data_IF_077679761880
#
_entry.id   IF_077679761880
#
_cell.length_a   1.000
_cell.length_b   1.000
_cell.length_c   1.000
_cell.angle_alpha   90.00
_cell.angle_beta   90.00
_cell.angle_gamma   90.00
#
_symmetry.space_group_name_H-M   'P 1'
#
loop_
_entity.id
_entity.type
_entity.pdbx_description
1 polymer ?
#
# COMPACT_ATOMS: atom_id res chain seq x y z
N UNK A 1 -49.30 18.51 -2.45
CA UNK A 1 -48.37 18.97 -1.69
C UNK A 1 -46.93 18.72 -2.66
N UNK A 2 -46.11 19.18 -3.40
CA UNK A 2 -45.18 19.90 -4.02
C UNK A 2 -43.81 19.64 -3.36
N UNK A 3 -43.13 18.20 -2.91
CA UNK A 3 -42.08 18.48 -2.89
C UNK A 3 -40.88 19.47 -3.69
N UNK A 4 -40.61 20.70 -2.71
CA UNK A 4 -39.39 21.51 -3.62
C UNK A 4 -38.11 20.40 -3.29
N UNK A 5 -37.47 20.53 -4.77
CA UNK A 5 -36.26 19.81 -4.62
C UNK A 5 -35.13 21.08 -3.85
N UNK A 6 -34.03 20.90 -3.12
CA UNK A 6 -33.08 21.90 -2.90
C UNK A 6 -32.11 22.06 -3.76
N UNK A 7 -31.95 23.59 -4.04
CA UNK A 7 -31.69 23.94 -5.32
C UNK A 7 -29.83 23.93 -4.84
N UNK A 8 -28.99 22.91 -5.20
CA UNK A 8 -27.83 22.64 -5.54
C UNK A 8 -27.40 24.29 -5.62
N UNK A 9 -26.73 24.68 -4.84
CA UNK A 9 -25.76 25.98 -5.23
C UNK A 9 -24.65 25.56 -6.30
N UNK A 10 -24.52 26.50 -6.92
CA UNK A 10 -23.16 26.16 -8.44
C UNK A 10 -22.34 25.88 -8.10
N UNK A 11 -21.25 24.88 -8.16
CA UNK A 11 -20.14 24.64 -8.42
C UNK A 11 -18.80 26.35 -8.42
N UNK A 12 -18.29 26.70 -7.46
CA UNK A 12 -17.43 27.65 -8.13
C UNK A 12 -17.07 27.21 -9.28
N UNK A 13 -16.39 27.80 -9.95
CA UNK A 13 -16.22 28.25 -11.40
C UNK A 13 -14.77 27.46 -11.56
N UNK A 14 -14.88 26.51 -12.41
CA UNK A 14 -13.08 26.17 -12.80
C UNK A 14 -12.06 27.32 -12.74
N UNK A 15 -11.17 27.17 -12.00
CA UNK A 15 -10.27 28.18 -12.36
C UNK A 15 -9.40 28.46 -13.55
N UNK A 16 -8.78 29.52 -14.12
CA UNK A 16 -9.25 30.12 -15.28
C UNK A 16 -7.87 29.34 -15.59
N UNK A 17 -7.68 28.51 -17.06
CA UNK A 17 -6.43 28.44 -17.52
C UNK A 17 -5.30 28.65 -17.24
N UNK A 18 -4.23 28.57 -16.50
CA UNK A 18 -3.17 29.43 -16.30
C UNK A 18 -2.39 29.90 -17.35
N UNK A 19 -2.06 31.42 -16.93
CA UNK A 19 -1.84 32.11 -18.19
C UNK A 19 -0.16 31.59 -18.93
N UNK A 20 0.10 32.38 -19.80
CA UNK A 20 1.50 31.36 -20.08
C UNK A 20 2.64 32.13 -19.22
N UNK A 21 3.22 31.21 -18.39
CA UNK A 21 4.10 31.68 -17.56
C UNK A 21 4.00 31.62 -16.09
N UNK A 22 2.49 31.30 -15.81
CA UNK A 22 2.32 30.63 -14.23
C UNK A 22 2.32 29.57 -14.26
N UNK A 23 2.23 29.17 -12.74
CA UNK A 23 2.76 27.83 -11.87
C UNK A 23 1.12 27.03 -12.77
N UNK A 24 1.16 25.76 -13.21
CA UNK A 24 0.07 24.84 -13.33
C UNK A 24 -0.50 24.47 -12.99
N UNK A 25 -0.72 24.71 -11.75
CA UNK A 25 -1.49 23.90 -10.64
C UNK A 25 -1.91 25.85 -9.75
N UNK A 26 -1.76 26.53 -10.19
CA UNK A 26 -2.23 27.93 -9.55
C UNK A 26 -3.62 27.85 -9.47
N UNK A 27 -4.52 28.01 -8.30
CA UNK A 27 -5.97 27.90 -8.09
C UNK A 27 -6.47 26.77 -7.66
N UNK A 28 -5.49 25.63 -7.85
CA UNK A 28 -6.16 24.49 -7.22
C UNK A 28 -5.97 23.92 -5.85
N UNK A 29 -6.79 23.80 -5.42
CA UNK A 29 -6.91 22.88 -4.01
C UNK A 29 -6.43 21.79 -4.02
N UNK A 30 -5.37 20.93 -3.68
CA UNK A 30 -4.80 19.45 -3.60
C UNK A 30 -5.02 18.48 -2.52
N UNK A 31 -5.40 17.88 -2.37
CA UNK A 31 -5.16 17.23 -0.43
C UNK A 31 -3.99 15.95 -0.96
N UNK A 32 -3.36 15.93 0.23
CA UNK A 32 -2.28 14.65 0.30
C UNK A 32 -2.83 13.34 1.69
N UNK A 33 -2.79 12.98 1.29
CA UNK A 33 -3.39 11.56 2.28
C UNK A 33 -1.79 10.56 2.53
N UNK A 34 -1.19 11.10 2.36
CA UNK A 34 0.34 10.50 2.29
C UNK A 34 0.81 10.54 4.09
N UNK A 35 1.14 9.19 5.01
CA UNK A 35 1.99 9.86 5.75
C UNK A 35 3.12 9.44 5.86
N UNK A 36 4.26 8.87 4.50
CA UNK A 36 5.55 9.01 4.68
C UNK A 36 5.93 9.86 2.93
N UNK A 37 6.76 10.66 2.91
CA UNK A 37 7.16 11.48 1.93
C UNK A 37 5.93 12.42 2.04
N UNK A 38 5.24 13.01 3.15
CA UNK A 38 4.19 13.98 2.35
C UNK A 38 4.80 15.50 2.19
N UNK A 39 6.00 15.64 3.35
CA UNK A 39 6.50 16.74 2.99
C UNK A 39 7.14 17.31 2.04
N UNK A 40 7.76 16.27 0.83
CA UNK A 40 8.27 16.05 -0.33
C UNK A 40 7.37 16.25 -1.16
N UNK A 41 6.19 15.48 -1.64
CA UNK A 41 5.21 15.85 -2.30
C UNK A 41 4.34 16.94 -2.11
N UNK A 42 3.93 18.06 -1.13
CA UNK A 42 3.47 18.59 -0.06
C UNK A 42 4.39 20.13 -1.35
N UNK A 43 5.71 20.21 -0.70
CA UNK A 43 6.95 21.02 -1.74
C UNK A 43 6.77 21.06 -3.24
N UNK A 44 6.40 19.61 -3.92
CA UNK A 44 6.36 19.80 -5.07
C UNK A 44 5.34 20.19 -5.67
N UNK A 45 3.89 20.01 -5.04
CA UNK A 45 2.61 20.47 -5.31
C UNK A 45 2.53 22.43 -5.43
N UNK A 46 3.49 22.90 -4.12
CA UNK A 46 3.40 24.02 -3.38
C UNK A 46 4.25 24.75 -4.59
N UNK A 47 5.20 23.89 -4.85
CA UNK A 47 6.08 24.59 -5.56
C UNK A 47 5.45 24.92 -7.34
N UNK A 48 4.63 24.12 -7.90
CA UNK A 48 3.48 24.12 -8.86
C UNK A 48 2.74 25.33 -8.81
N UNK A 49 2.60 25.88 -7.50
CA UNK A 49 1.59 26.67 -7.40
C UNK A 49 -0.15 26.35 -6.80
N UNK A 50 0.02 24.95 -6.26
CA UNK A 50 -1.28 24.25 -5.83
C UNK A 50 -1.45 24.83 -4.57
N UNK A 51 -2.57 25.29 -3.47
CA UNK A 51 -2.57 24.81 -2.47
C UNK A 51 -2.83 23.44 -1.71
N UNK A 52 -2.45 23.74 -1.20
CA UNK A 52 -1.91 22.37 -0.26
C UNK A 52 -2.45 21.76 1.10
N UNK A 53 -4.05 20.83 0.85
CA UNK A 53 -4.25 20.10 2.48
C UNK A 53 -3.59 19.00 3.13
N UNK A 54 -2.76 19.08 3.60
CA UNK A 54 -2.12 18.12 4.44
C UNK A 54 -3.37 16.81 5.53
N UNK A 55 -3.46 15.65 4.63
CA UNK A 55 -4.54 14.94 5.60
C UNK A 55 -3.90 13.82 6.02
N UNK A 56 -3.28 13.52 6.57
CA UNK A 56 -2.44 11.74 5.90
C UNK A 56 -3.64 10.55 6.84
N UNK A 57 -3.95 10.01 5.89
CA UNK A 57 -5.00 8.66 6.09
C UNK A 57 -4.87 7.97 7.17
N UNK A 58 -3.38 7.33 7.37
CA UNK A 58 -3.30 6.36 8.29
C UNK A 58 -1.62 6.59 8.52
N UNK A 59 -1.31 5.40 9.23
CA UNK A 59 0.53 5.62 9.45
C UNK A 59 0.86 4.24 9.66
N UNK A 60 2.11 4.05 9.39
CA UNK A 60 2.59 2.61 9.33
C UNK A 60 3.31 2.47 10.60
N UNK A 61 2.90 1.53 11.31
CA UNK A 61 3.89 1.17 12.41
C UNK A 61 4.88 0.39 12.00
N UNK A 62 5.95 0.43 12.02
CA UNK A 62 7.56 -0.40 11.55
C UNK A 62 6.87 -1.72 13.17
N UNK A 63 7.05 -2.66 13.19
CA UNK A 63 7.10 -3.99 13.47
C UNK A 63 8.65 -4.19 13.91
N UNK A 64 9.83 -3.35 13.84
CA UNK A 64 11.05 -3.77 14.35
C UNK A 64 11.43 -4.09 16.12
N UNK A 65 11.12 -3.79 17.15
CA UNK A 65 11.05 -4.66 18.21
C UNK A 65 9.69 -5.66 18.04
N UNK A 66 8.90 -6.31 17.35
CA UNK A 66 7.62 -7.09 17.57
C UNK A 66 8.13 -8.51 17.93
N UNK A 67 8.40 -9.06 18.57
CA UNK A 67 8.35 -10.27 19.10
C UNK A 67 7.92 -11.80 17.98
N UNK A 68 6.93 -11.26 17.26
CA UNK A 68 6.58 -12.41 16.29
C UNK A 68 7.42 -11.66 14.66
N UNK A 69 8.03 -10.49 14.66
CA UNK A 69 8.47 -10.46 13.64
C UNK A 69 9.83 -11.35 13.65
N UNK A 70 10.42 -11.33 14.97
CA UNK A 70 11.89 -12.43 15.30
C UNK A 70 11.21 -13.26 15.19
N UNK A 71 10.50 -14.19 15.67
CA UNK A 71 9.77 -15.65 15.43
C UNK A 71 10.37 -15.91 14.34
N UNK A 72 9.19 -15.22 13.30
CA UNK A 72 8.93 -15.83 11.87
C UNK A 72 10.44 -15.63 11.78
N UNK A 73 11.51 -14.39 11.87
CA UNK A 73 12.53 -14.35 10.99
C UNK A 73 13.75 -15.48 11.64
N UNK A 74 13.45 -16.05 13.09
CA UNK A 74 14.05 -17.19 13.48
C UNK A 74 13.76 -18.43 12.60
N UNK A 75 12.73 -18.59 12.75
CA UNK A 75 12.27 -19.44 11.97
C UNK A 75 12.24 -19.67 10.37
N UNK A 76 12.48 -18.75 9.27
CA UNK A 76 12.95 -18.53 7.98
C UNK A 76 14.12 -19.02 7.90
N UNK A 77 15.05 -18.19 9.07
CA UNK A 77 16.30 -19.32 9.22
C UNK A 77 16.61 -20.68 9.52
N UNK A 78 16.03 -21.25 10.56
CA UNK A 78 16.37 -22.29 10.75
C UNK A 78 15.29 -23.32 9.75
N UNK A 79 14.43 -23.25 9.33
CA UNK A 79 13.46 -24.03 8.59
C UNK A 79 13.46 -22.97 7.09
N UNK A 80 14.52 -23.09 6.10
CA UNK A 80 14.32 -22.20 4.82
C UNK A 80 13.65 -22.41 4.42
N UNK A 81 12.30 -21.21 4.00
CA UNK A 81 11.55 -21.17 2.85
C UNK A 81 11.88 -21.30 1.43
N UNK A 82 11.29 -22.47 0.45
CA UNK A 82 11.85 -22.92 -0.92
C UNK A 82 11.32 -21.46 -2.04
N UNK A 83 9.90 -20.76 -1.27
CA UNK A 83 9.48 -19.33 -1.86
C UNK A 83 9.73 -18.41 -0.95
N UNK A 84 10.06 -17.37 -1.77
CA UNK A 84 9.47 -16.09 -0.60
C UNK A 84 8.28 -15.10 -1.54
N UNK A 85 7.57 -14.63 -0.99
CA UNK A 85 6.64 -13.88 -1.92
C UNK A 85 7.07 -12.76 -0.75
N UNK A 86 7.43 -11.24 -1.49
CA UNK A 86 7.40 -10.35 -0.72
C UNK A 86 6.75 -9.08 -1.46
N UNK A 87 5.66 -8.66 -0.98
CA UNK A 87 4.31 -7.99 -1.21
C UNK A 87 4.67 -6.70 -0.90
N UNK A 88 5.27 -5.88 -0.54
CA UNK A 88 5.86 -4.27 -0.67
C UNK A 88 7.31 -4.06 -0.18
N UNK A 89 7.44 -3.57 -1.29
CA UNK A 89 9.22 -3.25 -0.75
C UNK A 89 9.35 -2.44 0.24
N UNK A 90 8.66 -1.95 1.05
CA UNK A 90 9.55 -1.05 2.76
C UNK A 90 8.68 -1.85 3.44
N UNK A 91 8.10 -3.15 3.29
CA UNK A 91 8.20 -4.41 3.82
C UNK A 91 9.70 -5.30 4.13
N UNK A 92 9.68 -5.72 2.78
CA UNK A 92 11.29 -6.40 2.56
C UNK A 92 12.15 -5.03 3.54
N UNK A 93 12.61 -3.70 3.09
CA UNK A 93 13.51 -3.22 4.20
C UNK A 93 13.61 -3.26 5.54
N UNK A 94 12.46 -2.91 5.59
CA UNK A 94 12.16 -3.29 7.24
C UNK A 94 12.28 -4.08 7.56
N UNK A 95 11.96 -5.37 6.96
CA UNK A 95 12.51 -6.99 7.55
C UNK A 95 14.04 -6.87 7.48
N UNK A 96 14.61 -7.04 6.86
CA UNK A 96 16.37 -6.78 6.25
C UNK A 96 16.45 -5.79 7.57
N UNK A 97 16.26 -4.66 7.78
CA UNK A 97 16.55 -3.51 8.77
C UNK A 97 16.82 -4.08 10.05
N UNK A 98 15.51 -4.67 10.62
CA UNK A 98 14.92 -5.74 11.16
C UNK A 98 15.98 -7.07 11.74
N UNK A 99 15.87 -7.44 10.97
CA UNK A 99 17.02 -8.90 11.24
C UNK A 99 18.52 -8.06 11.48
N UNK A 100 18.67 -6.84 10.91
CA UNK A 100 20.67 -6.47 10.94
C UNK A 100 20.76 -5.98 12.47
N UNK A 101 19.14 -5.18 12.80
CA UNK A 101 19.62 -4.82 14.50
C UNK A 101 19.92 -5.92 15.33
N UNK A 102 18.99 -7.07 15.34
CA UNK A 102 19.41 -8.28 15.74
C UNK A 102 19.97 -9.16 15.53
N UNK A 103 21.24 -8.99 14.74
CA UNK A 103 22.30 -9.69 14.43
C UNK A 103 22.27 -10.87 13.49
N UNK A 104 20.78 -10.68 12.76
CA UNK A 104 20.20 -12.11 12.10
C UNK A 104 20.53 -11.99 10.50
N UNK A 105 20.90 -10.53 10.08
CA UNK A 105 20.54 -9.88 8.53
C UNK A 105 21.55 -10.86 7.29
N UNK A 106 22.84 -11.36 7.77
CA UNK A 106 23.68 -11.81 7.14
C UNK A 106 22.63 -13.70 6.72
N UNK A 107 22.43 -13.75 7.47
CA UNK A 107 21.69 -15.06 7.68
C UNK A 107 20.55 -15.12 6.96
N UNK A 108 19.41 -14.51 7.78
CA UNK A 108 18.54 -14.32 6.42
C UNK A 108 18.60 -14.00 5.28
N UNK A 109 19.55 -12.86 4.80
CA UNK A 109 19.71 -12.57 3.62
C UNK A 109 20.34 -14.31 2.69
N UNK A 110 21.49 -14.84 3.00
CA UNK A 110 21.45 -16.26 2.46
C UNK A 110 20.48 -17.47 2.54
N UNK A 111 19.34 -16.99 3.22
CA UNK A 111 18.30 -18.46 3.19
C UNK A 111 17.56 -17.17 1.91
N UNK A 112 17.49 -16.13 1.65
CA UNK A 112 16.60 -15.65 0.50
C UNK A 112 16.95 -15.90 -0.51
N UNK A 113 18.07 -15.70 -0.88
CA UNK A 113 19.37 -15.56 -2.12
C UNK A 113 18.96 -16.93 -2.69
N UNK A 114 18.99 -18.21 -1.37
CA UNK A 114 18.06 -19.60 -1.51
C UNK A 114 16.91 -19.94 -2.08
N UNK A 115 16.11 -19.33 -2.33
CA UNK A 115 14.61 -19.04 -2.04
C UNK A 115 14.29 -18.89 -3.70
N UNK A 116 13.58 -19.07 -4.08
CA UNK A 116 12.45 -18.86 -5.25
C UNK A 116 11.73 -17.52 -4.76
N UNK A 117 12.44 -16.18 -5.40
CA UNK A 117 11.52 -15.41 -5.08
C UNK A 117 10.71 -14.18 -5.68
N UNK A 118 9.45 -14.24 -5.25
CA UNK A 118 8.24 -13.64 -5.81
C UNK A 118 8.11 -12.41 -5.37
N UNK A 119 8.42 -11.18 -6.31
CA UNK A 119 8.04 -9.90 -6.01
C UNK A 119 6.19 -9.52 -6.48
N UNK A 120 5.96 -8.97 -5.31
CA UNK A 120 3.96 -8.51 -6.23
C UNK A 120 3.98 -7.61 -7.57
N UNK A 121 4.77 -6.54 -7.56
CA UNK A 121 5.45 -5.34 -8.44
C UNK A 121 6.60 -4.82 -8.19
N UNK A 122 6.32 -3.90 -9.38
CA UNK A 122 7.98 -3.01 -9.01
C UNK A 122 8.31 -2.11 -7.94
N UNK A 123 7.46 -1.98 -7.00
CA UNK A 123 8.23 -1.40 -5.62
C UNK A 123 9.29 -2.68 -4.49
N UNK A 124 8.34 -3.62 -4.74
CA UNK A 124 8.96 -5.03 -4.42
C UNK A 124 10.42 -5.81 -4.75
N UNK A 125 10.06 -5.34 -6.38
CA UNK A 125 11.25 -5.84 -7.38
C UNK A 125 12.46 -4.83 -7.23
N UNK A 126 12.44 -3.86 -7.13
CA UNK A 126 13.19 -2.94 -6.67
C UNK A 126 13.99 -3.14 -5.43
N UNK A 127 13.28 -3.07 -4.30
CA UNK A 127 13.16 -3.08 -3.11
C UNK A 127 14.37 -4.09 -2.98
N UNK A 128 13.87 -5.75 -3.39
CA UNK A 128 14.93 -6.92 -4.05
C UNK A 128 15.78 -6.77 -4.79
N UNK A 129 15.86 -5.99 -5.51
CA UNK A 129 17.08 -5.12 -6.65
C UNK A 129 18.80 -4.39 -5.89
N UNK A 130 17.96 -3.69 -4.84
CA UNK A 130 18.77 -2.86 -4.08
C UNK A 130 19.48 -3.96 -2.81
N UNK A 131 18.40 -5.15 -2.42
CA UNK A 131 19.18 -5.92 -1.17
C UNK A 131 19.76 -6.46 -2.09
N UNK A 132 20.40 -6.87 -3.63
CA UNK A 132 21.49 -7.57 -3.89
C UNK A 132 20.61 -8.92 -3.75
N UNK A 133 19.33 -9.14 -4.15
CA UNK A 133 18.64 -10.26 -4.27
C UNK A 133 17.85 -10.06 -5.76
N UNK A 134 18.66 -10.96 -6.90
CA UNK A 134 18.31 -10.66 -7.89
C UNK A 134 16.94 -11.64 -8.51
N UNK A 135 16.58 -11.96 -9.81
CA UNK A 135 15.73 -12.90 -10.22
C UNK A 135 14.07 -13.43 -9.69
N UNK A 136 13.89 -12.36 -9.32
CA UNK A 136 12.49 -12.16 -8.51
C UNK A 136 11.55 -11.96 -10.07
N UNK A 137 10.33 -13.28 -10.03
CA UNK A 137 9.47 -13.22 -10.94
C UNK A 137 8.19 -12.00 -10.04
N UNK A 138 8.10 -11.34 -11.20
CA UNK A 138 6.59 -10.31 -11.19
C UNK A 138 5.80 -10.05 -11.89
N UNK A 139 4.20 -9.94 -11.04
CA UNK A 139 3.19 -9.87 -12.27
C UNK A 139 2.92 -8.16 -12.84
N UNK A 140 2.36 -8.19 -14.20
CA UNK A 140 2.11 -6.75 -14.56
C UNK A 140 1.14 -6.55 -13.88
N UNK A 141 -0.12 -6.30 -13.20
CA UNK A 141 -0.86 -5.78 -12.67
C UNK A 141 -0.54 -5.30 -11.16
N UNK A 142 0.35 -5.73 -10.44
CA UNK A 142 0.24 -5.34 -8.91
C UNK A 142 -0.29 -5.93 -7.97
N UNK A 143 -1.00 -7.09 -8.68
CA UNK A 143 -1.95 -7.79 -8.28
C UNK A 143 -1.69 -8.75 -6.90
N UNK A 144 -2.27 -9.21 -5.99
CA UNK A 144 -1.79 -10.43 -4.96
C UNK A 144 -2.70 -11.56 -5.97
N UNK A 145 -3.94 -11.73 -6.60
CA UNK A 145 -4.46 -12.04 -7.01
C UNK A 145 -3.59 -12.97 -8.36
N UNK A 146 -3.06 -12.62 -8.87
CA UNK A 146 -2.09 -12.66 -9.73
C UNK A 146 -0.79 -13.72 -9.16
N UNK A 147 -0.39 -13.04 -8.22
CA UNK A 147 0.67 -13.79 -7.74
C UNK A 147 0.17 -15.32 -6.86
N UNK A 148 -1.17 -14.91 -6.27
CA UNK A 148 -1.90 -17.22 -6.31
C UNK A 148 -1.95 -17.35 -7.42
N UNK A 149 -2.31 -16.52 -8.52
CA UNK A 149 -2.58 -17.62 -9.75
C UNK A 149 -1.23 -18.39 -10.25
N UNK A 150 -0.61 -17.35 -10.75
CA UNK A 150 1.02 -18.08 -10.80
C UNK A 150 1.63 -19.27 -9.53
N UNK A 151 1.04 -18.93 -8.45
CA UNK A 151 1.54 -20.07 -7.23
C UNK A 151 0.75 -21.39 -7.62
N UNK A 152 -0.21 -20.91 -7.98
CA UNK A 152 -1.17 -22.37 -8.45
C UNK A 152 -0.88 -22.90 -9.51
N UNK A 153 -0.28 -22.40 -10.14
CA UNK A 153 -0.58 -22.96 -11.61
C UNK A 153 -1.04 -22.36 -12.62
N UNK A 154 -1.71 -21.14 -12.82
CA UNK A 154 -2.19 -20.48 -13.78
C UNK A 154 -3.77 -21.22 -14.66
N UNK A 155 -4.42 -20.66 -14.82
CA UNK A 155 -5.43 -21.30 -15.58
C UNK A 155 -4.99 -21.68 -16.73
N UNK A 156 -3.72 -21.34 -17.41
CA UNK A 156 -3.53 -21.46 -18.96
C UNK A 156 -1.92 -22.11 -18.73
N UNK A 157 -1.82 -22.96 -17.88
CA UNK A 157 -0.19 -23.36 -17.57
C UNK A 157 0.84 -22.92 -17.63
N UNK A 158 1.16 -21.29 -17.01
CA UNK A 158 1.78 -20.44 -16.94
C UNK A 158 2.31 -20.69 -15.12
N UNK A 159 2.02 -21.07 -14.93
CA UNK A 159 1.95 -21.21 -13.21
C UNK A 159 3.77 -21.52 -12.77
N UNK A 160 3.84 -21.53 -12.07
CA UNK A 160 5.06 -21.94 -11.30
C UNK A 160 5.31 -23.44 -11.50
N UNK A 161 6.64 -23.37 -12.02
CA UNK A 161 6.93 -25.03 -12.31
C UNK A 161 7.01 -25.93 -10.75
N UNK A 162 6.41 -27.00 -10.42
CA UNK A 162 6.81 -27.90 -9.56
C UNK A 162 5.72 -27.40 -8.76
N UNK A 163 4.42 -26.22 -8.76
CA UNK A 163 3.69 -25.92 -8.03
C UNK A 163 4.34 -25.75 -6.67
N UNK A 164 3.11 -25.67 -5.82
CA UNK A 164 3.34 -25.52 -4.11
C UNK A 164 2.93 -26.48 -3.05
N UNK A 165 2.36 -27.38 -3.62
CA UNK A 165 2.42 -28.52 -2.20
C UNK A 165 3.34 -29.26 -2.03
N UNK A 166 3.47 -29.19 -0.46
CA UNK A 166 4.86 -29.83 0.09
C UNK A 166 5.82 -29.02 0.38
N UNK A 167 5.60 -27.59 -0.49
CA UNK A 167 6.84 -26.45 -0.11
C UNK A 167 6.57 -25.42 0.77
N UNK A 168 7.47 -25.10 1.62
CA UNK A 168 7.37 -24.06 2.82
C UNK A 168 7.38 -22.88 1.97
N UNK A 169 6.79 -21.69 2.05
CA UNK A 169 6.54 -20.58 1.22
C UNK A 169 6.64 -19.27 2.50
N UNK A 170 7.59 -18.50 2.48
CA UNK A 170 7.43 -17.13 3.41
C UNK A 170 6.59 -16.17 2.72
N UNK A 171 5.88 -15.54 3.10
CA UNK A 171 4.83 -14.33 2.72
C UNK A 171 5.16 -13.47 3.68
N UNK A 172 5.60 -12.31 3.00
CA UNK A 172 6.13 -11.10 3.56
C UNK A 172 4.48 -10.22 3.32
N UNK A 173 3.77 -9.79 4.67
CA UNK A 173 2.41 -9.52 4.82
C UNK A 173 2.73 -7.44 4.75
N UNK A 174 1.55 -7.43 4.35
CA UNK A 174 1.59 -5.54 4.04
C UNK A 174 0.72 -5.06 4.94
N UNK A 175 0.97 -4.71 6.04
CA UNK A 175 -0.01 -3.86 6.86
C UNK A 175 -1.31 -4.78 7.69
N UNK A 176 -1.46 -5.98 7.26
CA UNK A 176 -2.98 -6.61 7.68
C UNK A 176 -2.81 -8.01 7.26
N UNK A 177 -3.30 -8.87 8.32
CA UNK A 177 -3.25 -10.45 7.51
C UNK A 177 -3.92 -10.41 5.78
N UNK A 178 -3.33 -11.72 5.55
CA UNK A 178 -3.95 -12.06 3.93
C UNK A 178 -4.55 -13.32 4.29
N UNK A 179 -5.95 -13.69 5.19
CA UNK A 179 -6.34 -14.80 5.23
C UNK A 179 -6.42 -15.39 4.09
N UNK A 180 -7.21 -15.22 2.82
CA UNK A 180 -7.72 -15.28 1.33
C UNK A 180 -6.39 -16.22 1.01
N UNK A 181 -4.88 -15.01 0.90
CA UNK A 181 -4.40 -15.58 0.06
C UNK A 181 -3.55 -17.01 0.70
N UNK A 182 -3.50 -16.61 2.16
CA UNK A 182 -2.53 -17.80 3.17
C UNK A 182 -3.16 -18.96 3.22
N UNK A 183 -4.95 -18.59 3.50
CA UNK A 183 -5.86 -19.55 3.01
C UNK A 183 -5.62 -20.75 1.54
N UNK A 184 -5.86 -20.26 0.53
CA UNK A 184 -5.44 -20.43 -0.53
C UNK A 184 -4.02 -21.29 -0.67
N UNK A 185 -3.47 -20.94 -0.54
CA UNK A 185 -1.56 -21.28 -0.20
C UNK A 185 -1.57 -22.95 0.83
N UNK A 186 -2.49 -22.83 1.37
CA UNK A 186 -2.73 -23.67 2.51
C UNK A 186 -3.13 -25.21 1.87
N UNK A 187 -4.68 -24.72 1.34
CA UNK A 187 -5.49 -25.47 1.06
C UNK A 187 -4.78 -26.32 -0.29
N UNK A 188 -3.64 -25.92 -1.31
CA UNK A 188 -2.93 -26.57 -2.24
C UNK A 188 -1.52 -27.02 -1.33
N UNK A 189 -1.55 -27.19 -0.24
CA UNK A 189 -0.71 -28.27 0.37
C UNK A 189 0.39 -27.46 0.37
N UNK A 190 0.70 -25.96 0.65
CA UNK A 190 1.82 -25.52 1.01
C UNK A 190 2.08 -24.62 2.75
N UNK A 191 3.29 -25.32 3.13
CA UNK A 191 3.58 -24.78 4.44
C UNK A 191 3.93 -23.24 4.74
N UNK A 192 3.00 -22.64 5.14
CA UNK A 192 3.04 -21.40 5.21
C UNK A 192 3.56 -20.30 6.13
N UNK A 193 4.61 -19.76 5.98
CA UNK A 193 5.31 -19.04 7.07
C UNK A 193 4.59 -17.21 7.04
N UNK A 194 4.06 -16.94 7.79
CA UNK A 194 3.46 -15.27 7.48
C UNK A 194 4.70 -14.73 8.09
N UNK A 195 5.02 -13.58 7.30
CA UNK A 195 6.22 -12.46 7.79
C UNK A 195 5.59 -10.98 8.10
N UNK A 196 5.19 -10.70 9.13
CA UNK A 196 4.81 -9.32 9.39
C UNK A 196 5.58 -8.69 9.87
N UNK A 197 5.68 -7.46 8.93
CA UNK A 197 6.42 -6.81 8.80
C UNK A 197 6.30 -4.91 9.16
N UNK A 198 5.13 -4.60 9.46
CA UNK A 198 4.51 -3.37 9.89
C UNK A 198 3.04 -3.81 9.63
N UNK A 199 2.57 -2.09 10.91
CA UNK A 199 0.96 -2.54 10.72
C UNK A 199 0.77 -1.02 10.53
N UNK A 200 -0.92 -1.15 9.60
CA UNK A 200 -1.33 0.12 9.66
C UNK A 200 -1.93 0.64 10.95
N UNK A 201 -2.36 1.99 10.84
CA UNK A 201 -3.42 2.30 12.15
C UNK A 201 -3.73 3.46 11.92
N UNK A 202 -4.69 3.78 12.33
CA UNK A 202 -5.56 5.37 12.13
C UNK A 202 -4.66 6.35 12.47
N UNK A 203 -4.38 7.52 11.71
CA UNK A 203 -3.79 8.47 12.49
C UNK A 203 -4.01 8.77 14.28
N UNK A 204 -2.95 9.52 14.64
CA UNK A 204 -2.98 9.44 16.05
C UNK A 204 -3.92 10.37 15.98
N UNK A 205 -3.71 11.84 15.38
CA UNK A 205 -5.01 13.02 15.06
C UNK A 205 -5.66 12.59 14.25
N UNK A 206 -7.09 12.83 14.03
CA UNK A 206 -8.23 12.33 12.83
C UNK A 206 -8.65 13.75 12.26
N UNK A 207 -8.26 14.69 13.11
CA UNK A 207 -9.21 15.79 13.40
C UNK A 207 -9.25 16.40 11.50
N UNK A 208 -7.57 16.54 10.82
CA UNK A 208 -7.00 16.92 9.62
C UNK A 208 -8.26 15.76 8.87
N UNK A 209 -8.50 14.42 8.86
CA UNK A 209 -8.45 13.58 7.94
C UNK A 209 -10.38 14.39 7.78
N UNK A 210 -11.12 14.44 8.91
CA UNK A 210 -12.72 14.57 9.32
C UNK A 210 -12.68 15.64 8.63
N UNK A 211 -11.67 16.84 8.78
CA UNK A 211 -11.74 18.32 7.73
C UNK A 211 -11.75 17.89 6.49
N UNK A 212 -10.72 17.45 6.07
CA UNK A 212 -10.24 17.12 4.80
C UNK A 212 -11.86 16.03 4.16
N UNK A 213 -12.83 15.53 4.65
CA UNK A 213 -13.78 14.57 4.32
C UNK A 213 -14.98 15.96 3.76
N UNK A 214 -14.73 16.70 5.25
CA UNK A 214 -15.75 17.96 4.78
C UNK A 214 -15.54 18.64 3.61
N UNK A 215 -14.40 19.12 3.53
CA UNK A 215 -13.99 19.56 2.40
C UNK A 215 -14.52 19.41 0.94
N UNK A 216 -14.00 17.70 0.94
CA UNK A 216 -14.95 17.15 -0.25
C UNK A 216 -16.00 16.97 -0.51
N UNK A 217 -16.49 16.93 0.38
CA UNK A 217 -18.23 16.67 0.30
C UNK A 217 -18.84 18.37 0.23
N UNK A 218 -18.07 19.22 0.40
CA UNK A 218 -18.64 20.69 0.24
C UNK A 218 -17.54 21.43 -1.41
N UNK A 219 -17.03 20.49 -2.32
CA UNK A 219 -16.25 20.38 -3.51
C UNK A 219 -15.47 21.81 -3.40
N UNK A 220 -14.66 21.64 -2.21
CA UNK A 220 -13.25 22.55 -1.76
C UNK A 220 -11.93 22.35 -1.90
N UNK A 221 -11.96 20.98 -2.74
CA UNK A 221 -10.67 20.24 -2.88
C UNK A 221 -10.97 19.77 -4.54
N UNK A 222 -9.81 20.35 -4.96
CA UNK A 222 -10.06 19.91 -6.61
C UNK A 222 -9.53 18.47 -7.05
N UNK A 223 -8.36 18.31 -6.18
CA UNK A 223 -8.16 16.82 -6.58
C UNK A 223 -7.61 16.32 -4.96
N UNK A 224 -7.55 14.39 -4.55
CA UNK A 224 -6.97 14.10 -3.47
C UNK A 224 -6.22 12.93 -4.12
N UNK A 225 -4.99 12.63 -3.61
CA UNK A 225 -4.05 12.52 -3.98
C UNK A 225 -4.31 10.77 -2.80
N UNK A 226 -3.89 9.61 -2.75
CA UNK A 226 -3.79 8.40 -2.24
C UNK A 226 -1.87 7.46 -3.03
N UNK A 227 -1.86 7.05 -1.89
CA UNK A 227 -0.12 6.31 -2.03
C UNK A 227 -0.82 4.88 -2.07
N UNK A 228 -1.68 4.47 -1.34
CA UNK A 228 -2.42 3.03 -1.21
C UNK A 228 -3.61 3.40 -1.07
N UNK A 229 -4.22 2.19 -1.46
CA UNK A 229 -5.43 1.73 -1.32
C UNK A 229 -5.62 1.76 0.16
N UNK A 230 -5.16 1.36 1.08
CA UNK A 230 -5.73 1.27 2.66
C UNK A 230 -6.24 2.96 2.91
N UNK A 231 -5.24 4.08 2.76
CA UNK A 231 -5.45 5.04 2.70
C UNK A 231 -6.76 6.00 2.51
N UNK A 232 -7.48 5.40 0.89
CA UNK A 232 -9.10 5.21 0.82
C UNK A 232 -9.82 4.46 1.63
N UNK A 233 -9.54 3.39 2.14
CA UNK A 233 -10.22 2.57 2.64
C UNK A 233 -10.63 3.23 4.42
N UNK A 234 -9.41 3.63 4.54
CA UNK A 234 -9.21 4.71 6.06
C UNK A 234 -10.23 6.02 6.07
N UNK A 235 -10.14 6.46 4.81
CA UNK A 235 -10.96 7.64 4.33
C UNK A 235 -12.53 7.74 4.56
N UNK A 236 -12.78 6.28 3.55
CA UNK A 236 -13.77 6.52 3.73
C UNK A 236 -14.37 5.39 5.11
N UNK A 237 -13.74 5.06 5.54
CA UNK A 237 -14.38 4.60 7.39
C UNK A 237 -14.76 5.62 8.02
N UNK A 238 -13.82 7.13 8.12
CA UNK A 238 -13.83 8.16 8.56
C UNK A 238 -15.30 8.70 7.91
N UNK A 239 -15.67 8.60 6.85
CA UNK A 239 -16.36 9.76 6.06
C UNK A 239 -17.57 8.83 7.00
N UNK A 240 -18.05 7.36 6.85
CA UNK A 240 -18.95 6.67 7.59
C UNK A 240 -20.08 7.03 6.94
N UNK A 241 -21.29 7.49 7.12
CA UNK A 241 -21.90 8.03 6.74
C UNK A 241 -22.36 8.89 5.42
N UNK A 242 -20.75 10.10 5.37
CA UNK A 242 -20.93 10.95 4.65
C UNK A 242 -20.03 10.45 3.73
N UNK A 243 -20.26 8.68 3.13
CA UNK A 243 -19.30 8.18 2.32
C UNK A 243 -20.00 8.78 1.12
N UNK A 244 -21.44 8.28 0.82
CA UNK A 244 -21.87 8.35 -0.35
C UNK A 244 -21.91 9.78 -1.28
N UNK A 245 -21.81 11.08 -0.44
CA UNK A 245 -21.74 12.13 -0.56
C UNK A 245 -19.89 12.66 -1.29
N UNK A 246 -19.36 12.05 -0.25
CA UNK A 246 -17.74 11.96 -0.93
C UNK A 246 -17.11 11.43 -2.01
N UNK A 247 -18.00 10.14 -2.34
CA UNK A 247 -17.74 9.62 -3.31
C UNK A 247 -18.38 9.96 -4.21
N UNK A 248 -19.44 11.01 -4.73
CA UNK A 248 -20.12 11.82 -4.97
C UNK A 248 -19.37 12.35 -5.96
N UNK A 249 -18.72 13.84 -4.99
CA UNK A 249 -18.11 14.51 -5.30
C UNK A 249 -16.67 14.36 -5.72
N UNK A 250 -15.88 12.95 -5.36
CA UNK A 250 -14.73 12.40 -6.01
C UNK A 250 -14.90 11.88 -7.58
N UNK A 251 -16.14 11.75 -8.06
CA UNK A 251 -16.71 11.56 -9.50
C UNK A 251 -16.60 12.80 -10.32
N UNK A 252 -17.28 13.77 -9.41
CA UNK A 252 -17.90 14.77 -10.56
C UNK A 252 -17.06 16.08 -10.71
N UNK A 253 -15.85 16.26 -9.61
CA UNK A 253 -15.22 17.20 -10.28
C UNK A 253 -13.72 16.74 -10.21
#
# INVERSE_FOLDING_TARGET
MTVQEPAVDPKPARPPTPAIGSEPLTGFTIAVTADRRRDELTSLLERRGARVVVAPALRIIPLGDDSELRTATLTCIAQPPEITVVTTGIGLRGWLEAAEGWGLGEALRGRLTRSTLIARGPKALGALRAAGLADAWSPDSESCDEVLDYLLGGADGCGMPGGVAGRRIAVQLHGEPQPEFTAALRAAGADVLEIPVYRWAPPIDIGPLRRLVDLIGSHLVDAVTFTSAPAVASMLRIAGQDTPAVLHALRTD
#
